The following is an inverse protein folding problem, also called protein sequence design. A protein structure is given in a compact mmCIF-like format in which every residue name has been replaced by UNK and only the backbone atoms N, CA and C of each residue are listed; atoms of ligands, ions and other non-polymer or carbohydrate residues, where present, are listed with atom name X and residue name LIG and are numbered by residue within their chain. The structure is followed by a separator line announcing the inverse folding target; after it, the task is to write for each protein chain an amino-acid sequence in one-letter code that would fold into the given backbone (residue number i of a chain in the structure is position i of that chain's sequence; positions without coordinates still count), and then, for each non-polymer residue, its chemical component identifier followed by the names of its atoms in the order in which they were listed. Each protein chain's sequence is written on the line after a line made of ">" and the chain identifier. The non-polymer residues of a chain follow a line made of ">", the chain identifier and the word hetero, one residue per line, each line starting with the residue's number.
data_IF_920280331589
#
_entry.id   IF_920280331589
#
_cell.length_a   1.000
_cell.length_b   1.000
_cell.length_c   1.000
_cell.angle_alpha   90.00
_cell.angle_beta   90.00
_cell.angle_gamma   90.00
#
_symmetry.space_group_name_H-M   'P 1'
#
loop_
_entity.id
_entity.type
_entity.pdbx_description
1 polymer ?
#
# COMPACT_ATOMS: atom_id res chain seq x y z
N UNK A 1 -5.00 1.97 3.52
CA UNK A 1 -3.31 1.87 3.91
C UNK A 1 -3.45 0.37 4.08
N UNK A 2 -1.70 0.25 4.78
CA UNK A 2 -1.88 -1.59 5.27
C UNK A 2 -2.32 -1.56 7.24
N UNK A 3 -3.18 -2.98 7.26
CA UNK A 3 -3.29 -3.04 9.05
C UNK A 3 -2.45 -2.71 10.01
N UNK A 4 -0.91 -3.52 9.45
CA UNK A 4 0.26 -3.21 10.62
C UNK A 4 0.41 -2.08 10.91
N UNK A 5 -0.02 -0.92 9.75
CA UNK A 5 1.00 0.51 9.57
C UNK A 5 -0.13 0.79 11.03
N UNK A 6 -1.66 0.98 10.95
CA UNK A 6 -1.97 1.55 12.05
C UNK A 6 -2.64 1.00 13.30
N UNK A 7 -2.03 -0.59 13.40
CA UNK A 7 -2.10 -1.31 14.63
C UNK A 7 -1.22 -0.94 15.56
N UNK A 8 -2.15 -0.89 16.91
CA UNK A 8 -1.71 -0.28 17.98
C UNK A 8 -1.22 1.08 17.98
N UNK A 9 -1.72 2.14 16.82
CA UNK A 9 -2.05 3.72 17.38
C UNK A 9 -2.83 4.18 18.18
N UNK A 10 -2.25 5.23 19.13
CA UNK A 10 -2.90 5.63 19.87
C UNK A 10 -3.39 6.64 19.35
N UNK A 11 -2.59 7.64 18.37
CA UNK A 11 -2.70 8.67 17.58
C UNK A 11 -2.02 8.61 16.66
N UNK A 12 -2.82 8.73 15.59
CA UNK A 12 -3.38 8.81 13.81
C UNK A 12 -3.36 10.04 13.31
N UNK A 13 -2.24 10.37 12.38
CA UNK A 13 -2.02 11.27 11.43
C UNK A 13 -1.61 11.48 10.31
N UNK A 14 -1.91 12.41 9.28
CA UNK A 14 -2.03 12.10 7.89
C UNK A 14 -1.39 13.50 7.51
N UNK A 15 -0.61 13.48 6.63
CA UNK A 15 0.02 14.37 6.03
C UNK A 15 -0.27 14.51 3.90
N UNK A 16 -0.33 15.39 3.72
CA UNK A 16 -0.31 15.51 2.04
C UNK A 16 1.28 16.10 1.20
N UNK A 17 1.42 15.79 0.42
CA UNK A 17 2.79 15.90 -0.27
C UNK A 17 2.96 17.61 -0.33
N UNK A 18 3.72 18.13 0.14
CA UNK A 18 4.26 19.37 0.12
C UNK A 18 3.14 20.55 1.23
N UNK A 19 2.10 19.88 2.06
CA UNK A 19 1.82 20.68 3.43
C UNK A 19 2.47 19.89 4.74
N UNK A 20 2.71 21.05 5.60
CA UNK A 20 3.78 20.66 6.69
C UNK A 20 2.38 20.58 7.79
N UNK A 21 1.40 20.49 7.55
CA UNK A 21 -0.21 20.20 8.46
C UNK A 21 -0.31 18.83 8.62
N UNK A 22 -0.26 18.69 9.63
CA UNK A 22 -0.86 17.20 10.12
C UNK A 22 -2.29 17.32 10.59
N UNK A 23 -3.23 16.55 9.85
CA UNK A 23 -4.28 16.42 9.86
C UNK A 23 -4.84 15.20 10.81
N UNK A 24 -5.66 14.99 11.75
CA UNK A 24 -6.27 13.84 13.03
C UNK A 24 -6.95 12.83 12.00
N UNK A 25 -6.23 11.78 11.70
CA UNK A 25 -7.35 10.21 10.97
C UNK A 25 -7.56 9.62 12.20
N UNK A 26 -8.19 8.85 12.00
CA UNK A 26 -9.24 7.83 12.62
C UNK A 26 -9.50 6.36 11.61
N UNK A 27 -9.47 5.32 12.90
CA UNK A 27 -9.59 3.96 11.48
C UNK A 27 -10.73 3.34 11.43
N UNK A 28 -11.02 3.22 10.54
CA UNK A 28 -12.43 3.32 10.31
C UNK A 28 -12.49 1.24 10.01
N UNK A 29 -12.24 0.54 9.45
CA UNK A 29 -11.99 -1.01 9.13
C UNK A 29 -10.53 -0.83 9.70
N UNK A 30 -10.54 -2.42 9.57
CA UNK A 30 -9.11 -2.77 9.56
C UNK A 30 -9.46 -4.80 9.21
N UNK A 31 -8.82 -5.15 8.06
CA UNK A 31 -8.42 -6.28 7.79
C UNK A 31 -7.74 -7.35 8.06
N UNK A 32 -7.14 -7.88 9.13
CA UNK A 32 -6.08 -8.26 9.78
C UNK A 32 -5.72 -9.70 8.48
N UNK A 33 -6.45 -10.26 7.58
CA UNK A 33 -6.42 -11.19 7.00
C UNK A 33 -5.56 -10.88 5.63
N UNK A 34 -5.93 -9.40 5.08
CA UNK A 34 -5.37 -8.89 3.78
C UNK A 34 -4.58 -8.07 4.04
N UNK A 35 -4.39 -7.34 5.49
CA UNK A 35 -3.03 -6.31 6.11
C UNK A 35 -3.72 -5.08 5.52
N UNK A 36 -5.13 -4.75 5.36
CA UNK A 36 -5.57 -3.55 4.72
C UNK A 36 -6.23 -2.95 5.98
N UNK A 37 -6.11 -1.32 6.11
CA UNK A 37 -7.33 -0.61 6.97
C UNK A 37 -7.64 0.77 5.96
N UNK A 38 -9.08 0.72 6.36
CA UNK A 38 -9.59 1.99 5.87
C UNK A 38 -10.14 2.89 6.98
N UNK A 39 -8.95 4.60 6.65
CA UNK A 39 -8.90 5.39 7.77
C UNK A 39 -9.29 6.81 7.13
N UNK A 40 -10.19 7.64 7.61
CA UNK A 40 -10.59 8.33 7.72
C UNK A 40 -10.21 9.87 8.24
N UNK A 41 -10.31 11.28 7.79
CA UNK A 41 -10.01 12.69 8.28
C UNK A 41 -11.09 13.57 8.15
N UNK A 42 -11.71 13.90 9.60
CA UNK A 42 -12.66 14.58 9.65
C UNK A 42 -12.71 15.95 9.22
N UNK A 43 -11.20 16.65 9.20
CA UNK A 43 -10.94 17.82 8.53
C UNK A 43 -11.50 17.90 6.66
N UNK A 44 -12.41 18.95 6.65
CA UNK A 44 -12.74 18.91 4.96
C UNK A 44 -11.34 19.72 4.45
N UNK A 45 -10.90 20.41 5.21
CA UNK A 45 -9.65 21.45 4.42
C UNK A 45 -8.54 20.17 3.58
N UNK A 46 -8.32 18.99 4.80
CA UNK A 46 -7.91 18.07 4.08
C UNK A 46 -7.84 17.27 2.11
N UNK A 47 -9.66 17.15 2.24
CA UNK A 47 -9.72 16.89 0.71
C UNK A 47 -9.72 17.82 -0.38
N UNK A 48 -9.31 19.33 0.06
CA UNK A 48 -9.58 20.42 -0.82
C UNK A 48 -8.60 20.27 -2.09
N UNK A 49 -8.94 20.25 -3.11
CA UNK A 49 -8.66 19.99 -4.77
C UNK A 49 -7.49 18.56 -4.67
N UNK A 50 -8.38 17.57 -3.69
CA UNK A 50 -7.58 16.36 -4.01
C UNK A 50 -8.73 15.43 -5.18
N UNK A 51 -7.41 14.91 -6.26
CA UNK A 51 -8.68 13.69 -6.97
C UNK A 51 -8.34 12.65 -6.66
N UNK A 52 -9.22 11.61 -6.31
CA UNK A 52 -9.35 10.42 -5.66
C UNK A 52 -8.72 9.89 -6.67
N UNK A 53 -7.73 8.24 -6.32
CA UNK A 53 -7.45 7.42 -7.11
C UNK A 53 -8.38 6.55 -8.22
N UNK A 54 -8.26 6.05 -8.88
CA UNK A 54 -9.07 5.17 -9.55
C UNK A 54 -8.65 3.95 -9.75
N UNK A 55 -9.12 2.84 -9.24
CA UNK A 55 -8.87 1.26 -9.39
C UNK A 55 -8.65 0.84 -10.92
N UNK A 56 -7.88 0.19 -10.85
CA UNK A 56 -7.34 -0.35 -12.45
C UNK A 56 -7.58 -2.31 -11.83
N UNK A 57 -7.52 -2.88 -13.02
CA UNK A 57 -7.47 -4.27 -13.05
C UNK A 57 -6.25 -5.14 -12.46
N UNK A 58 -6.49 -6.23 -12.41
CA UNK A 58 -5.09 -6.73 -12.04
C UNK A 58 -4.05 -6.89 -13.69
N UNK A 59 -2.65 -6.36 -13.25
CA UNK A 59 -1.82 -6.03 -14.32
C UNK A 59 -1.25 -7.42 -14.67
N UNK A 60 -0.89 -7.51 -16.16
CA UNK A 60 -0.27 -8.22 -16.80
C UNK A 60 1.04 -8.34 -16.44
N UNK A 61 1.44 -9.81 -16.36
CA UNK A 61 2.73 -10.54 -15.97
C UNK A 61 3.84 -9.26 -16.78
N UNK A 62 4.72 -9.17 -16.39
CA UNK A 62 6.38 -8.22 -17.04
C UNK A 62 6.06 -7.18 -16.93
N UNK A 63 4.27 -6.40 -17.28
CA UNK A 63 4.08 -4.98 -17.23
C UNK A 63 5.04 -4.26 -16.02
N UNK A 64 5.10 -3.28 -16.81
CA UNK A 64 5.65 -1.55 -15.96
C UNK A 64 4.66 -1.25 -14.52
N UNK A 65 5.06 -1.40 -13.67
CA UNK A 65 4.23 -0.65 -12.14
C UNK A 65 5.57 0.50 -11.73
N UNK A 66 4.55 1.40 -10.48
CA UNK A 66 5.25 1.88 -10.16
C UNK A 66 4.93 2.43 -8.56
N UNK A 67 5.50 1.80 -7.52
CA UNK A 67 5.01 2.26 -6.48
C UNK A 67 5.17 3.72 -5.41
N UNK A 68 4.56 4.29 -4.87
CA UNK A 68 4.60 5.05 -4.25
C UNK A 68 4.15 5.17 -3.05
N UNK A 69 5.31 6.06 -2.05
CA UNK A 69 5.43 6.11 -0.92
C UNK A 69 5.89 7.24 -0.27
N UNK A 70 6.37 7.08 1.39
CA UNK A 70 7.13 8.09 2.33
C UNK A 70 8.03 7.12 2.69
N UNK A 71 9.48 6.83 2.30
CA UNK A 71 10.73 5.96 3.28
C UNK A 71 10.52 6.77 4.48
N UNK A 72 10.88 5.27 4.96
CA UNK A 72 11.39 6.16 6.47
C UNK A 72 12.81 6.90 6.23
N UNK A 73 13.08 7.98 7.39
CA UNK A 73 14.12 9.56 7.16
C UNK A 73 13.51 10.28 5.83
N UNK A 74 12.81 10.35 5.52
CA UNK A 74 12.58 11.40 4.14
C UNK A 74 11.07 12.05 4.37
N UNK A 75 11.43 13.11 4.24
CA UNK A 75 9.73 14.28 3.91
C UNK A 75 9.17 14.38 2.67
N UNK A 76 9.84 13.64 1.56
CA UNK A 76 9.67 13.90 0.17
C UNK A 76 9.07 12.13 -0.03
N UNK A 77 7.77 12.52 -1.13
CA UNK A 77 7.11 11.34 -1.74
C UNK A 77 8.68 10.47 -2.60
N UNK A 78 8.79 9.28 -2.23
CA UNK A 78 9.26 8.61 -3.04
C UNK A 78 8.73 7.70 -4.44
N UNK A 79 9.05 7.51 -5.20
CA UNK A 79 8.66 6.70 -6.59
C UNK A 79 9.27 5.41 -7.09
N UNK A 80 9.17 4.26 -6.55
CA UNK A 80 10.05 2.93 -7.33
C UNK A 80 9.37 2.16 -8.48
N UNK A 81 10.01 2.45 -9.59
CA UNK A 81 9.44 1.85 -10.41
C UNK A 81 9.85 -0.12 -10.60
N UNK A 82 8.90 -0.94 -11.26
CA UNK A 82 9.79 -2.31 -11.70
C UNK A 82 8.54 -2.58 -12.80
N UNK A 83 8.67 -4.21 -12.59
CA UNK A 83 7.59 -4.78 -13.09
C UNK A 83 6.73 -5.81 -12.68
N UNK A 84 6.11 -6.33 -12.98
CA UNK A 84 4.79 -7.36 -12.42
C UNK A 84 5.80 -8.69 -12.62
N UNK A 85 6.36 -9.61 -11.52
CA UNK A 85 7.26 -10.48 -11.69
C UNK A 85 6.42 -11.95 -11.35
N UNK A 86 5.78 -12.20 -10.76
CA UNK A 86 4.83 -13.24 -10.67
C UNK A 86 3.14 -12.74 -10.12
N UNK A 87 2.06 -13.59 -10.45
CA UNK A 87 0.76 -13.50 -10.01
C UNK A 87 0.36 -14.93 -8.94
N UNK A 88 -0.08 -14.83 -8.18
CA UNK A 88 0.34 -15.99 -7.18
C UNK A 88 -0.53 -15.84 -5.90
N UNK A 89 -1.17 -17.27 -5.11
CA UNK A 89 -1.67 -16.96 -3.98
C UNK A 89 -0.79 -17.32 -2.84
N UNK A 90 -0.85 -16.44 -2.40
CA UNK A 90 -0.23 -16.44 -1.04
C UNK A 90 -0.94 -16.52 0.52
N UNK A 91 0.00 -16.86 1.37
CA UNK A 91 -0.94 -16.92 2.85
C UNK A 91 -0.45 -15.64 3.40
N UNK A 92 -1.57 -15.01 3.27
CA UNK A 92 -1.47 -13.79 4.37
C UNK A 92 -1.31 -14.04 5.91
N UNK A 93 -0.80 -13.01 6.39
CA UNK A 93 -0.22 -13.72 8.03
C UNK A 93 -0.86 -13.25 9.08
N UNK A 94 -2.01 -13.89 8.98
CA UNK A 94 -2.43 -13.37 10.51
C UNK A 94 -3.89 -14.81 10.90
N UNK A 95 -3.59 -15.56 9.54
CA UNK A 95 -4.75 -16.68 9.47
C UNK A 95 -4.48 -17.86 9.79
N UNK A 96 -3.64 -18.19 9.10
CA UNK A 96 -3.43 -19.45 8.40
C UNK A 96 -3.75 -20.47 7.31
N UNK A 97 -5.31 -20.28 7.25
CA UNK A 97 -6.40 -20.36 6.68
C UNK A 97 -6.66 -19.83 5.15
N UNK A 98 -6.28 -18.69 5.30
CA UNK A 98 -6.70 -17.52 4.28
C UNK A 98 -5.25 -17.63 2.84
N UNK A 99 -5.52 -18.31 1.82
CA UNK A 99 -4.73 -17.83 0.74
C UNK A 99 -5.22 -16.72 0.07
N UNK A 100 -4.75 -15.33 -0.51
CA UNK A 100 -5.19 -14.44 -0.66
C UNK A 100 -4.32 -14.26 -2.27
N UNK A 101 -4.88 -13.71 -3.34
CA UNK A 101 -4.24 -13.21 -4.19
C UNK A 101 -2.95 -11.95 -4.09
N UNK A 102 -1.54 -12.55 -4.44
CA UNK A 102 -0.69 -11.83 -4.12
C UNK A 102 -0.22 -11.51 -5.46
N UNK A 103 0.72 -10.10 -5.60
CA UNK A 103 1.09 -9.99 -7.08
C UNK A 103 2.83 -9.54 -6.55
N UNK A 104 3.53 -9.83 -7.17
CA UNK A 104 5.13 -10.01 -6.85
C UNK A 104 5.61 -9.09 -7.54
N UNK A 105 6.10 -7.82 -7.88
CA UNK A 105 6.82 -6.99 -7.84
C UNK A 105 8.18 -6.95 -8.06
N UNK A 106 9.13 -6.25 -9.27
CA UNK A 106 10.88 -5.99 -9.19
C UNK A 106 10.67 -4.59 -8.38
N UNK A 107 9.27 -3.72 -7.77
CA UNK A 107 9.98 -2.27 -7.56
C UNK A 107 10.50 -2.47 -5.78
N UNK A 108 10.90 -1.80 -5.61
CA UNK A 108 11.54 -1.39 -4.13
C UNK A 108 10.79 -0.90 -3.18
N UNK A 109 10.38 -2.00 -2.51
CA UNK A 109 9.52 -1.38 -0.98
C UNK A 109 10.11 -1.56 -0.04
N UNK A 110 10.75 -0.54 0.77
CA UNK A 110 11.37 0.14 2.11
C UNK A 110 10.29 0.15 2.81
N UNK A 111 10.26 0.10 4.31
CA UNK A 111 9.91 0.41 5.18
C UNK A 111 9.29 2.33 4.55
N UNK A 112 7.75 2.56 4.64
CA UNK A 112 7.52 3.67 4.66
C UNK A 112 6.54 3.73 3.50
N UNK A 113 6.91 2.78 2.09
CA UNK A 113 6.73 2.86 0.92
C UNK A 113 5.04 1.64 1.39
N UNK A 114 5.51 0.64 2.35
CA UNK A 114 4.11 0.24 2.74
C UNK A 114 2.74 0.67 2.45
N UNK A 115 2.19 0.25 2.30
CA UNK A 115 0.54 0.64 2.61
C UNK A 115 0.37 1.84 1.44
N UNK A 116 1.17 2.68 0.46
CA UNK A 116 0.89 3.39 -0.72
C UNK A 116 0.36 2.57 -1.88
N UNK A 117 0.06 3.38 -2.68
CA UNK A 117 -0.45 3.06 -4.02
C UNK A 117 0.47 2.61 -4.98
N UNK A 118 0.35 0.91 -5.59
CA UNK A 118 1.16 0.93 -6.86
C UNK A 118 -0.13 1.03 -7.81
N UNK A 119 0.46 1.98 -9.10
CA UNK A 119 -0.11 2.14 -10.02
C UNK A 119 0.74 1.45 -11.50
N UNK A 120 -0.64 1.75 -12.74
CA UNK A 120 -0.05 1.13 -13.70
C UNK A 120 -0.95 2.39 -14.22
N UNK A 121 -0.61 2.74 -15.91
CA UNK A 121 -1.29 3.83 -16.22
C UNK A 121 -2.02 4.92 -15.75
N UNK A 122 -1.95 5.31 -14.91
CA UNK A 122 -2.50 6.54 -13.70
C UNK A 122 -3.74 5.50 -12.81
N UNK A 123 -3.86 4.37 -13.19
CA UNK A 123 -4.86 4.16 -11.87
C UNK A 123 -3.90 2.99 -10.76
N UNK A 124 -5.05 2.72 -9.52
CA UNK A 124 -4.13 2.18 -8.80
C UNK A 124 -4.33 0.92 -8.49
N UNK A 125 -3.38 -0.19 -9.24
CA UNK A 125 -3.39 -1.63 -9.70
C UNK A 125 -3.37 -2.29 -8.40
N UNK A 126 -2.31 -1.91 -7.25
CA UNK A 126 -2.86 -2.26 -5.92
C UNK A 126 -2.26 -1.53 -4.68
N UNK A 127 -1.85 -2.27 -3.53
CA UNK A 127 -1.38 -1.54 -2.46
C UNK A 127 0.05 -2.04 -2.06
N UNK A 128 0.90 -1.40 -2.12
CA UNK A 128 2.61 -2.19 -1.54
C UNK A 128 2.46 -2.51 -0.14
N UNK A 129 2.68 -3.76 -0.39
CA UNK A 129 2.91 -4.33 0.81
C UNK A 129 4.53 -5.29 1.29
N UNK A 130 4.67 -5.06 2.34
CA UNK A 130 6.46 -5.58 2.36
C UNK A 130 6.21 -7.12 2.87
N UNK A 131 6.30 -7.92 1.87
CA UNK A 131 6.28 -9.39 2.18
C UNK A 131 7.15 -10.03 3.41
N UNK A 132 6.91 -10.96 3.89
CA UNK A 132 7.32 -11.68 5.30
C UNK A 132 9.24 -11.40 5.55
N UNK A 133 9.90 -10.83 6.68
CA UNK A 133 11.13 -10.68 6.60
C UNK A 133 11.62 -11.72 7.25
N UNK A 134 11.71 -13.04 6.76
CA UNK A 134 12.45 -14.17 6.86
C UNK A 134 12.79 -14.62 5.90
N UNK A 135 14.21 -14.77 5.95
CA UNK A 135 15.40 -15.32 5.34
C UNK A 135 15.40 -15.63 3.96
N UNK A 136 14.21 -14.96 2.99
CA UNK A 136 13.73 -15.07 1.40
C UNK A 136 13.96 -13.59 0.61
N UNK A 137 14.97 -13.96 -0.02
CA UNK A 137 15.75 -12.86 -0.82
C UNK A 137 15.23 -11.22 -0.75
N UNK A 138 16.27 -11.25 -0.60
CA UNK A 138 16.39 -9.35 -0.51
C UNK A 138 16.19 -9.07 -2.29
N UNK A 139 15.78 -7.95 -2.07
CA UNK A 139 15.03 -7.51 -3.72
C UNK A 139 13.60 -8.35 -4.33
N UNK A 140 12.77 -8.75 -3.66
CA UNK A 140 11.41 -9.22 -3.38
C UNK A 140 10.29 -8.25 -3.04
N UNK A 141 9.50 -7.74 -3.45
CA UNK A 141 8.07 -6.79 -2.78
C UNK A 141 7.21 -7.53 -3.60
N UNK A 142 6.27 -7.41 -2.55
CA UNK A 142 4.71 -7.90 -3.15
C UNK A 142 3.43 -6.46 -2.73
N UNK A 143 2.58 -6.88 -3.35
CA UNK A 143 1.56 -5.51 -3.67
C UNK A 143 -0.23 -6.58 -3.36
N UNK A 144 -0.89 -5.94 -2.14
CA UNK A 144 -2.32 -6.67 -2.57
C UNK A 144 -3.30 -6.35 -3.97
N UNK A 145 -3.38 -6.79 -4.46
CA UNK A 145 -4.58 -6.43 -5.72
C UNK A 145 -5.75 -6.11 -5.66
N UNK A 146 -6.31 -5.07 -6.82
CA UNK A 146 -7.69 -4.71 -6.51
C UNK A 146 -8.65 -5.55 -6.24
N UNK A 147 -8.44 -6.58 -6.72
CA UNK A 147 -9.48 -7.50 -6.33
C UNK A 147 -9.81 -8.13 -4.92
N UNK A 148 -8.57 -8.07 -4.10
CA UNK A 148 -8.88 -7.79 -2.43
C UNK A 148 -9.62 -6.51 -2.04
N UNK A 149 -8.89 -5.63 -2.51
CA UNK A 149 -9.19 -4.23 -2.14
C UNK A 149 -11.00 -3.56 -2.19
N UNK A 150 -11.16 -4.69 -3.59
CA UNK A 150 -12.44 -3.60 -3.66
C UNK A 150 -13.76 -4.92 -3.58
#
# INVERSE_FOLDING_TARGET
>A
TNAHVVANSRYLTVERDGDPNKYPATVQFIANDCDLALITVSAPDFFKNMIPLKFGGIPALESTVSAYGYPIGGERMSVTTGIVSRIDFQLYTHSSIDQHLAIQISAQINPGNSGGPVMQDGKVVGVAFQGYSGDVAQGVAYMIPTPVIT
#
